data_IF_519334119228
#
_entry.id   IF_519334119228
#
_cell.length_a   1.000
_cell.length_b   1.000
_cell.length_c   1.000
_cell.angle_alpha   90.00
_cell.angle_beta   90.00
_cell.angle_gamma   90.00
#
_symmetry.space_group_name_H-M   'P 1'
#
loop_
_entity.id
_entity.type
_entity.pdbx_description
1 polymer ?
#
# COMPACT_ATOMS: atom_id res chain seq x y z
N UNK A 1 -43.13 -23.00 24.01
CA UNK A 1 -41.59 -22.93 24.62
C UNK A 1 -40.79 -22.61 23.22
N UNK A 2 -40.67 -21.61 22.81
CA UNK A 2 -39.80 -21.40 21.41
C UNK A 2 -38.41 -21.14 21.29
N UNK A 3 -37.37 -21.77 21.61
CA UNK A 3 -36.04 -21.27 21.73
C UNK A 3 -35.82 -20.38 20.44
N UNK A 4 -36.03 -19.36 20.53
CA UNK A 4 -35.61 -18.18 19.83
C UNK A 4 -34.11 -18.07 19.65
N UNK A 5 -33.24 -19.32 18.84
CA UNK A 5 -31.88 -19.10 18.31
C UNK A 5 -31.88 -17.87 17.67
N UNK A 6 -31.30 -16.71 18.34
CA UNK A 6 -30.77 -15.21 17.89
C UNK A 6 -29.63 -16.10 17.44
N UNK A 7 -29.29 -16.42 16.38
CA UNK A 7 -28.03 -16.75 15.43
C UNK A 7 -27.70 -15.30 15.30
N UNK A 8 -26.83 -14.59 16.24
CA UNK A 8 -26.42 -13.20 16.02
C UNK A 8 -25.49 -13.64 14.80
N UNK A 9 -25.93 -13.30 13.16
CA UNK A 9 -24.92 -13.11 11.84
C UNK A 9 -23.58 -12.02 12.36
N UNK A 10 -22.92 -12.36 12.61
CA UNK A 10 -21.31 -11.68 12.57
C UNK A 10 -20.96 -11.47 11.70
N UNK A 11 -22.07 -10.58 10.61
CA UNK A 11 -21.71 -10.35 9.60
C UNK A 11 -20.39 -9.33 9.43
N UNK A 12 -19.23 -9.48 9.25
CA UNK A 12 -17.90 -9.08 8.75
C UNK A 12 -18.43 -7.65 8.06
N UNK A 13 -18.62 -6.38 8.67
CA UNK A 13 -19.10 -5.25 8.52
C UNK A 13 -17.91 -4.87 7.83
N UNK A 14 -18.02 -4.55 6.14
CA UNK A 14 -17.19 -4.38 5.27
C UNK A 14 -16.63 -2.55 6.16
N UNK A 15 -15.64 -2.50 6.41
CA UNK A 15 -14.79 -1.81 7.14
C UNK A 15 -15.00 -0.71 5.78
N UNK A 16 -16.49 0.72 6.32
CA UNK A 16 -15.96 1.43 5.80
C UNK A 16 -14.86 2.33 6.31
N UNK A 17 -13.65 1.53 5.66
CA UNK A 17 -12.50 2.53 5.45
C UNK A 17 -12.59 3.91 5.35
N UNK A 18 -12.96 5.39 6.28
CA UNK A 18 -13.21 6.01 5.26
C UNK A 18 -11.55 7.07 4.20
N UNK A 19 -11.65 6.31 3.18
CA UNK A 19 -10.05 6.13 2.68
C UNK A 19 -9.68 4.92 1.80
N UNK A 20 -8.71 4.48 1.16
CA UNK A 20 -8.08 4.03 0.64
C UNK A 20 -7.68 3.19 1.60
N UNK A 21 -8.01 2.02 1.70
CA UNK A 21 -6.97 0.66 2.51
C UNK A 21 -6.27 -0.49 1.51
N UNK A 22 -5.21 -0.50 1.42
CA UNK A 22 -4.77 -1.48 0.26
C UNK A 22 -3.22 -2.03 1.32
N UNK A 23 -3.85 -3.52 1.14
CA UNK A 23 -2.63 -4.88 1.88
C UNK A 23 -1.64 -5.22 0.80
N UNK A 24 -0.16 -5.56 1.22
CA UNK A 24 0.42 -5.75 0.49
C UNK A 24 1.18 -6.56 1.44
N UNK A 25 1.61 -8.29 0.82
CA UNK A 25 2.13 -8.92 1.02
C UNK A 25 3.78 -9.92 0.68
N UNK A 26 4.61 -9.30 1.61
CA UNK A 26 5.42 -9.57 0.70
C UNK A 26 6.36 -11.35 0.81
N UNK A 27 6.27 -11.76 -0.83
CA UNK A 27 6.85 -13.05 -0.70
C UNK A 27 8.12 -13.39 -1.38
N UNK A 28 8.61 -14.43 -1.09
CA UNK A 28 9.93 -14.64 -1.49
C UNK A 28 9.81 -15.42 -2.42
N UNK A 29 10.84 -15.43 -3.39
CA UNK A 29 10.24 -16.25 -4.66
C UNK A 29 12.00 -17.44 -4.34
N UNK A 30 11.47 -18.41 -4.92
CA UNK A 30 13.09 -19.20 -5.61
C UNK A 30 14.71 -18.11 -5.93
N UNK A 31 15.48 -18.52 -5.31
CA UNK A 31 16.44 -17.86 -5.41
C UNK A 31 16.69 -16.58 -4.50
N UNK A 32 16.57 -15.18 -4.58
CA UNK A 32 17.16 -14.27 -4.24
C UNK A 32 16.08 -13.32 -4.16
N UNK A 33 15.28 -13.36 -4.86
CA UNK A 33 14.23 -12.56 -5.10
C UNK A 33 13.20 -12.84 -4.25
N UNK A 34 11.89 -11.64 -4.27
CA UNK A 34 11.36 -10.94 -3.46
C UNK A 34 10.17 -10.01 -3.79
N UNK A 35 8.81 -10.71 -4.29
CA UNK A 35 8.08 -9.63 -4.74
C UNK A 35 6.83 -9.20 -3.88
N UNK A 36 6.64 -7.98 -3.89
CA UNK A 36 5.33 -7.74 -3.15
C UNK A 36 3.58 -7.72 -4.07
N UNK A 37 2.68 -8.55 -3.03
CA UNK A 37 1.91 -8.43 -4.01
C UNK A 37 0.68 -7.96 -3.21
N UNK A 38 -0.26 -7.69 -4.21
CA UNK A 38 -0.95 -8.04 -5.29
C UNK A 38 0.14 -7.42 -6.51
N UNK A 39 1.11 -7.22 -7.48
CA UNK A 39 1.40 -6.81 -8.24
C UNK A 39 1.24 -5.76 -8.95
N UNK A 40 -0.81 -5.46 -8.93
CA UNK A 40 -0.90 -3.83 -9.78
C UNK A 40 -1.82 -3.75 -8.79
N UNK A 41 -1.97 -2.51 -8.88
CA UNK A 41 -2.83 -1.69 -7.74
C UNK A 41 -3.54 -0.60 -8.49
N UNK A 42 -4.59 -0.36 -8.34
CA UNK A 42 -5.46 0.64 -8.88
C UNK A 42 -5.88 1.76 -7.65
N UNK A 43 -5.39 2.41 -7.69
CA UNK A 43 -5.71 3.89 -6.67
C UNK A 43 -6.89 5.02 -7.47
N UNK A 44 -8.24 5.15 -7.06
CA UNK A 44 -9.01 5.83 -7.86
C UNK A 44 -8.93 7.50 -6.59
N UNK A 45 -8.52 8.13 -7.65
CA UNK A 45 -8.49 9.64 -6.63
C UNK A 45 -9.94 10.36 -6.14
N UNK A 46 -11.07 9.87 -6.86
CA UNK A 46 -12.10 10.47 -6.57
C UNK A 46 -12.72 9.98 -5.20
N UNK A 47 -11.81 8.65 -5.07
CA UNK A 47 -12.72 7.43 -4.23
C UNK A 47 -11.65 7.02 -2.63
N UNK A 48 -10.48 6.84 -3.41
CA UNK A 48 -9.88 6.35 -2.25
C UNK A 48 -9.04 7.27 -1.65
N UNK A 49 -8.67 8.39 -1.87
CA UNK A 49 -8.71 9.83 -1.11
C UNK A 49 -9.01 10.33 -0.34
N UNK A 50 -10.34 9.87 -0.05
CA UNK A 50 -11.26 10.37 0.72
C UNK A 50 -10.61 10.07 1.75
N UNK A 51 -10.70 11.01 3.23
CA UNK A 51 -9.74 10.22 4.42
C UNK A 51 -8.58 9.74 4.25
N UNK A 52 -7.86 9.68 3.35
CA UNK A 52 -6.47 9.51 3.65
C UNK A 52 -6.18 8.24 3.11
N UNK A 53 -5.00 7.75 2.49
CA UNK A 53 -3.93 6.75 1.93
C UNK A 53 -3.65 5.92 2.42
N UNK A 54 -4.04 4.89 3.05
CA UNK A 54 -3.13 3.89 4.03
C UNK A 54 -2.80 2.66 3.26
N UNK A 55 -1.34 2.10 3.64
CA UNK A 55 -0.76 0.80 2.67
C UNK A 55 -0.62 0.16 3.96
N UNK A 56 -0.84 -1.42 4.23
CA UNK A 56 -0.74 -2.21 5.33
C UNK A 56 0.38 -3.15 4.76
N UNK A 57 1.23 -3.07 5.14
CA UNK A 57 2.52 -3.79 4.86
C UNK A 57 2.75 -5.24 5.69
N UNK A 58 2.88 -5.82 5.43
CA UNK A 58 2.94 -7.79 6.18
C UNK A 58 4.13 -8.35 5.51
N UNK A 59 4.57 -8.67 6.37
CA UNK A 59 5.75 -9.68 5.81
C UNK A 59 6.20 -10.83 6.61
N UNK A 60 5.19 -12.03 6.10
CA UNK A 60 5.29 -13.27 7.06
C UNK A 60 6.82 -14.19 6.62
N UNK A 61 7.71 -13.44 5.49
CA UNK A 61 8.75 -14.14 5.42
C UNK A 61 9.95 -14.07 6.54
N UNK A 62 11.24 -15.02 7.40
CA UNK A 62 12.08 -14.75 7.73
C UNK A 62 13.14 -13.70 7.52
N UNK A 63 13.11 -13.22 6.22
CA UNK A 63 13.78 -12.03 6.29
C UNK A 63 13.25 -10.39 6.36
N UNK A 64 14.11 -9.50 6.63
CA UNK A 64 13.65 -8.36 6.42
C UNK A 64 13.54 -7.56 5.03
N UNK A 65 12.09 -7.04 4.64
CA UNK A 65 12.47 -6.42 3.34
C UNK A 65 11.49 -4.95 3.68
N UNK A 66 12.11 -4.29 1.96
CA UNK A 66 11.50 -2.90 2.16
C UNK A 66 10.44 -2.62 1.34
N UNK A 67 9.62 -1.98 1.28
CA UNK A 67 8.75 -1.38 0.71
C UNK A 67 8.92 -0.12 -0.09
N UNK A 68 9.91 -0.17 -1.08
CA UNK A 68 10.10 1.41 -1.94
C UNK A 68 9.19 1.65 -2.75
N UNK A 69 8.75 2.87 -3.12
CA UNK A 69 7.65 3.61 -3.96
C UNK A 69 8.43 4.95 -4.32
N UNK A 70 9.39 4.98 -5.07
CA UNK A 70 9.69 6.02 -5.84
C UNK A 70 8.02 6.79 -6.85
N UNK A 71 8.22 8.25 -6.34
CA UNK A 71 7.17 8.36 -6.96
C UNK A 71 5.77 8.65 -5.69
N UNK A 72 5.66 7.91 -4.16
CA UNK A 72 4.82 8.15 -3.54
C UNK A 72 5.91 8.69 -2.48
N UNK A 73 4.31 9.19 -1.20
CA UNK A 73 5.28 9.30 -0.31
C UNK A 73 4.84 9.35 1.15
N UNK A 74 5.17 9.40 1.99
CA UNK A 74 5.07 8.77 3.34
C UNK A 74 4.74 9.86 4.13
N UNK A 75 3.21 10.07 4.86
CA UNK A 75 2.89 11.18 5.76
C UNK A 75 3.68 10.97 7.32
N UNK A 76 4.12 11.57 7.36
CA UNK A 76 4.69 11.86 9.20
C UNK A 76 4.07 13.32 9.46
N UNK A 77 2.96 12.82 10.43
CA UNK A 77 2.17 13.77 11.56
C UNK A 77 2.83 13.88 12.75
N UNK A 78 3.55 15.03 12.78
CA UNK A 78 4.85 15.48 14.09
C UNK A 78 3.92 16.11 14.83
N UNK A 79 2.72 16.31 14.71
CA UNK A 79 1.89 17.00 16.36
C UNK A 79 0.35 17.97 15.46
N UNK A 80 -0.45 18.08 15.70
CA UNK A 80 -2.08 18.83 15.62
C UNK A 80 -1.82 19.51 14.09
N UNK A 81 -0.47 20.16 13.95
CA UNK A 81 -0.61 21.26 12.83
C UNK A 81 0.63 21.20 11.83
N UNK A 82 1.36 19.84 12.40
CA UNK A 82 2.45 19.84 11.87
C UNK A 82 2.76 18.24 10.57
N UNK A 83 2.68 18.41 9.14
CA UNK A 83 2.95 17.08 8.94
C UNK A 83 4.02 17.22 7.64
N UNK A 84 4.79 16.23 7.73
CA UNK A 84 5.83 16.73 6.82
C UNK A 84 5.89 15.29 6.22
N UNK A 85 6.58 15.15 4.79
CA UNK A 85 5.99 14.02 3.76
C UNK A 85 8.17 13.57 3.00
N UNK A 86 7.79 12.08 3.10
CA UNK A 86 9.22 12.04 2.24
C UNK A 86 9.20 10.52 1.63
N UNK A 87 9.68 10.38 0.58
CA UNK A 87 9.92 9.37 0.09
C UNK A 87 9.60 8.03 0.71
N UNK A 88 8.22 7.16 -0.20
CA UNK A 88 8.02 5.90 0.63
C UNK A 88 8.84 5.29 0.37
N UNK A 89 9.43 4.63 2.04
CA UNK A 89 10.40 3.61 1.96
C UNK A 89 10.29 2.94 3.36
N UNK A 90 9.69 2.13 3.62
CA UNK A 90 9.19 1.36 4.49
C UNK A 90 9.80 -0.14 5.09
N UNK A 91 10.87 -0.42 6.15
CA UNK A 91 11.20 -1.13 6.66
C UNK A 91 10.33 -2.08 7.28
N UNK A 92 10.13 -3.68 6.97
CA UNK A 92 9.27 -4.59 7.00
C UNK A 92 9.85 -5.51 7.96
N UNK A 93 10.27 -5.82 8.89
CA UNK A 93 11.10 -6.76 10.21
C UNK A 93 10.09 -8.32 9.75
N UNK A 94 10.88 -9.49 9.87
CA UNK A 94 10.24 -10.82 9.54
C UNK A 94 9.21 -10.67 10.87
N UNK A 95 8.01 -11.65 10.55
CA UNK A 95 6.74 -10.89 10.80
C UNK A 95 5.88 -9.92 11.70
N UNK A 96 6.22 -8.96 10.93
CA UNK A 96 5.53 -7.58 11.23
C UNK A 96 4.79 -7.23 10.52
N UNK A 97 3.78 -6.27 10.73
CA UNK A 97 2.41 -5.68 9.85
C UNK A 97 2.88 -4.31 10.17
N UNK A 98 3.07 -3.21 8.93
CA UNK A 98 3.32 -1.84 9.67
C UNK A 98 2.10 -1.16 8.52
N UNK A 99 1.59 -0.22 9.34
CA UNK A 99 0.36 0.58 9.01
C UNK A 99 1.36 2.05 8.67
N UNK A 100 1.61 2.60 6.89
CA UNK A 100 1.39 3.84 6.61
C UNK A 100 0.79 4.68 6.21
N UNK A 101 0.52 5.66 6.38
CA UNK A 101 -0.39 6.77 5.14
C UNK A 101 0.50 7.40 4.38
N UNK A 102 0.10 7.34 3.57
CA UNK A 102 0.09 7.88 1.89
C UNK A 102 -0.68 8.82 1.54
N UNK A 103 0.69 9.86 0.98
CA UNK A 103 0.46 10.88 0.30
C UNK A 103 0.91 10.59 -1.37
N UNK A 104 -0.53 11.42 -2.38
CA UNK A 104 0.03 11.11 -3.86
C UNK A 104 0.19 12.61 -3.98
N UNK A 105 -0.40 13.60 -3.26
CA UNK A 105 -0.52 14.72 -3.81
C UNK A 105 0.71 15.86 -4.13
N UNK A 106 2.04 14.90 -3.68
CA UNK A 106 3.33 15.64 -4.75
C UNK A 106 4.02 15.03 -5.65
N UNK A 107 3.43 14.10 -6.17
CA UNK A 107 3.34 13.76 -7.68
C UNK A 107 3.49 14.79 -8.64
N UNK A 108 4.44 16.30 -8.06
CA UNK A 108 4.39 17.03 -9.63
C UNK A 108 5.31 17.22 -9.94
N UNK A 109 6.39 15.97 -9.48
CA UNK A 109 7.27 15.83 -11.30
C UNK A 109 6.86 14.55 -11.72
N UNK A 110 6.38 14.93 -12.59
CA UNK A 110 5.72 14.28 -14.05
C UNK A 110 5.87 12.63 -14.22
N UNK A 111 5.20 11.74 -13.16
CA UNK A 111 5.11 10.56 -13.55
C UNK A 111 4.64 10.41 -14.90
N UNK A 112 5.07 9.06 -15.17
CA UNK A 112 4.52 9.03 -16.76
C UNK A 112 3.15 8.64 -16.84
N UNK A 113 2.49 9.84 -17.01
CA UNK A 113 1.13 9.54 -17.49
C UNK A 113 0.41 9.41 -18.86
N UNK A 114 0.20 8.49 -18.95
CA UNK A 114 -0.63 8.15 -19.96
C UNK A 114 -1.70 8.87 -20.68
N UNK A 115 -2.18 8.05 -22.00
CA UNK A 115 -3.20 8.41 -22.63
C UNK A 115 -4.65 8.34 -21.90
N UNK A 116 -5.31 7.93 -20.93
CA UNK A 116 -6.21 8.03 -20.17
C UNK A 116 -6.01 8.63 -18.75
N UNK A 117 -4.37 9.87 -18.80
CA UNK A 117 -4.39 10.14 -17.50
C UNK A 117 -4.16 9.83 -16.27
N UNK A 118 -3.71 8.07 -16.21
CA UNK A 118 -3.54 7.72 -15.72
C UNK A 118 -2.04 7.58 -15.05
N UNK A 119 -1.47 7.71 -13.61
CA UNK A 119 -0.27 7.74 -13.67
C UNK A 119 0.53 6.60 -12.93
N UNK A 120 1.31 5.85 -13.40
CA UNK A 120 1.93 4.96 -13.19
C UNK A 120 3.38 4.90 -12.14
N UNK A 121 2.97 4.60 -10.52
CA UNK A 121 4.26 3.90 -10.14
C UNK A 121 5.13 2.98 -9.65
N UNK A 122 5.99 2.17 -9.58
CA UNK A 122 6.56 1.70 -9.29
C UNK A 122 6.66 1.20 -7.92
N UNK A 123 7.01 -0.02 -7.70
CA UNK A 123 6.72 -0.53 -6.09
C UNK A 123 7.74 -1.91 -6.00
N UNK A 124 8.94 -1.95 -5.07
CA UNK A 124 9.42 -3.22 -5.35
C UNK A 124 9.96 -3.59 -3.81
N UNK A 125 11.01 -3.96 -3.64
CA UNK A 125 11.90 -4.53 -2.40
C UNK A 125 13.59 -4.22 -3.05
N UNK A 126 13.89 -3.18 -2.38
CA UNK A 126 15.33 -2.84 -3.45
C UNK A 126 16.39 -3.64 -2.46
N UNK A 127 16.42 -4.59 -1.44
CA UNK A 127 17.10 -5.47 -1.12
C UNK A 127 16.83 -6.92 -1.63
N UNK A 128 15.73 -7.40 -2.42
CA UNK A 128 15.97 -8.48 -3.04
C UNK A 128 14.78 -8.65 -4.04
N UNK A 129 15.24 -7.70 -5.19
CA UNK A 129 14.47 -7.28 -6.11
C UNK A 129 14.50 -6.60 -7.08
N UNK A 130 16.01 -5.49 -7.65
CA UNK A 130 16.08 -4.58 -7.98
C UNK A 130 15.76 -4.69 -9.47
N UNK A 131 15.54 -6.20 -9.86
CA UNK A 131 15.03 -6.72 -11.37
C UNK A 131 13.82 -6.39 -12.09
N UNK A 132 14.15 -5.69 -13.21
CA UNK A 132 12.49 -4.72 -13.81
C UNK A 132 11.48 -6.10 -13.60
N UNK A 133 11.67 -7.30 -13.45
CA UNK A 133 10.54 -8.61 -13.57
C UNK A 133 10.28 -8.11 -12.02
N UNK A 134 10.57 -8.37 -10.94
CA UNK A 134 10.14 -8.22 -9.11
C UNK A 134 9.52 -6.73 -9.48
N UNK A 135 9.00 -5.82 -10.17
CA UNK A 135 8.80 -4.73 -9.93
C UNK A 135 7.17 -4.77 -9.74
N UNK A 136 6.39 -4.04 -9.15
CA UNK A 136 5.11 -4.39 -9.41
C UNK A 136 4.78 -2.73 -9.87
N UNK A 137 3.18 -2.26 -9.41
CA UNK A 137 2.75 -1.30 -10.24
C UNK A 137 1.58 -0.49 -9.47
N UNK A 138 1.81 0.40 -9.29
CA UNK A 138 0.47 1.03 -8.56
C UNK A 138 -0.15 1.68 -9.67
N UNK A 139 -1.23 2.41 -10.39
CA UNK A 139 -1.90 2.84 -11.03
C UNK A 139 -2.72 3.85 -10.36
N UNK A 140 -2.72 4.84 -10.77
CA UNK A 140 -3.39 6.03 -9.79
C UNK A 140 -4.10 6.86 -11.25
N UNK A 141 -5.49 6.73 -10.97
CA UNK A 141 -6.18 6.69 -11.79
C UNK A 141 -7.32 8.46 -11.34
N UNK A 142 -7.76 9.12 -11.91
CA UNK A 142 -8.94 10.02 -11.99
C UNK A 142 -10.44 9.99 -10.72
#
# INVERSE_FOLDING_TARGET
LGLLLLIAASGARPSTSLGGEFHFVIHDLEGEGAAWLPREVVIHKSTDLDGGLIFILENPTPRTHVFEAPGLFEQIVEGPEASTVKPLRVYVTPGETVRVQVSIEQLHREPETDASGAQTCPFFCPLHGADEALRSTIRVVP
#
